data_IF_300123399660
#
_entry.id   IF_300123399660
#
_cell.length_a   1.000
_cell.length_b   1.000
_cell.length_c   1.000
_cell.angle_alpha   90.00
_cell.angle_beta   90.00
_cell.angle_gamma   90.00
#
_symmetry.space_group_name_H-M   'P 1'
#
loop_
_entity.id
_entity.type
_entity.pdbx_description
1 polymer ?
#
# COMPACT_ATOMS: atom_id res chain seq x y z
N UNK A 1 25.60 -26.07 -20.64
CA UNK A 1 26.04 -25.47 -19.92
C UNK A 1 25.08 -23.97 -19.74
N UNK A 2 25.62 -23.12 -20.12
CA UNK A 2 25.15 -21.84 -19.98
C UNK A 2 23.48 -21.50 -19.56
N UNK A 3 22.81 -22.54 -20.22
CA UNK A 3 21.01 -22.30 -19.63
C UNK A 3 21.01 -22.72 -18.82
N UNK A 4 21.58 -23.65 -18.40
CA UNK A 4 21.64 -24.64 -16.62
C UNK A 4 21.78 -23.39 -15.82
N UNK A 5 22.94 -22.50 -16.25
CA UNK A 5 23.16 -21.24 -14.95
C UNK A 5 21.68 -20.11 -14.87
N UNK A 6 21.33 -19.95 -16.43
CA UNK A 6 20.79 -18.92 -16.52
C UNK A 6 19.45 -19.15 -16.05
N UNK A 7 18.99 -20.60 -15.85
CA UNK A 7 17.63 -21.03 -15.49
C UNK A 7 17.90 -20.87 -13.74
N UNK A 8 18.64 -21.17 -13.54
CA UNK A 8 19.11 -21.13 -11.92
C UNK A 8 19.68 -19.73 -11.25
N UNK A 9 20.00 -18.52 -12.43
CA UNK A 9 19.62 -17.27 -12.11
C UNK A 9 18.33 -16.89 -11.65
N UNK A 10 17.34 -17.17 -12.63
CA UNK A 10 16.10 -16.66 -12.76
C UNK A 10 15.46 -17.25 -11.76
N UNK A 11 15.10 -18.77 -11.31
CA UNK A 11 14.73 -19.33 -10.37
C UNK A 11 15.17 -18.43 -9.09
N UNK A 12 16.19 -18.19 -8.43
CA UNK A 12 17.16 -17.48 -7.26
C UNK A 12 16.42 -16.23 -7.38
N UNK A 13 16.64 -15.57 -8.79
CA UNK A 13 15.95 -14.19 -8.30
C UNK A 13 14.47 -14.11 -8.04
N UNK A 14 13.49 -15.12 -8.90
CA UNK A 14 12.43 -14.78 -8.71
C UNK A 14 11.84 -15.30 -6.98
N UNK A 15 12.25 -16.65 -6.42
CA UNK A 15 12.59 -17.02 -5.02
C UNK A 15 12.30 -16.10 -3.44
N UNK A 16 13.78 -14.69 -4.20
CA UNK A 16 14.17 -14.08 -3.42
C UNK A 16 13.35 -12.57 -3.67
N UNK A 17 12.62 -12.70 -4.42
CA UNK A 17 11.66 -11.40 -5.11
C UNK A 17 10.21 -12.39 -4.01
N UNK A 18 9.89 -13.60 -4.20
CA UNK A 18 9.17 -14.05 -3.47
C UNK A 18 9.15 -14.39 -1.97
N UNK A 19 9.95 -14.41 -1.65
CA UNK A 19 10.19 -14.30 0.03
C UNK A 19 10.16 -13.15 0.25
N UNK A 20 10.76 -12.07 -0.03
CA UNK A 20 10.67 -10.56 0.09
C UNK A 20 9.26 -10.29 0.11
N UNK A 21 8.39 -10.73 -0.89
CA UNK A 21 6.87 -10.63 -0.89
C UNK A 21 6.15 -11.21 0.46
N UNK A 22 6.73 -12.26 0.73
CA UNK A 22 5.91 -12.61 2.11
C UNK A 22 6.51 -12.05 3.31
N UNK A 23 7.70 -11.49 3.42
CA UNK A 23 7.99 -10.75 4.20
C UNK A 23 7.54 -9.77 4.20
N UNK A 24 6.92 -8.60 3.19
CA UNK A 24 6.20 -7.73 2.91
C UNK A 24 4.61 -7.82 3.37
N UNK A 25 4.57 -8.87 3.44
CA UNK A 25 3.21 -9.19 3.73
C UNK A 25 2.89 -8.70 4.91
N UNK A 26 3.68 -10.04 5.86
CA UNK A 26 3.49 -10.14 7.41
C UNK A 26 3.74 -9.02 7.63
N UNK A 27 5.06 -8.27 7.22
CA UNK A 27 5.22 -6.72 7.78
C UNK A 27 4.06 -5.65 7.52
N UNK A 28 3.90 -5.95 6.53
CA UNK A 28 2.78 -4.75 6.06
C UNK A 28 1.52 -4.76 7.67
N UNK A 29 0.67 -6.15 7.35
CA UNK A 29 -0.25 -6.27 8.71
C UNK A 29 -0.09 -6.31 10.22
N UNK A 30 1.39 -6.58 10.42
CA UNK A 30 2.36 -6.67 11.95
C UNK A 30 1.84 -4.72 11.93
N UNK A 31 2.37 -3.91 11.07
CA UNK A 31 2.38 -2.53 11.24
C UNK A 31 1.20 -1.70 11.53
N UNK A 32 0.78 -2.23 10.37
CA UNK A 32 -1.13 -1.58 10.19
C UNK A 32 -2.00 -1.88 11.85
N UNK A 33 -1.88 -3.18 12.21
CA UNK A 33 -1.98 -3.36 13.46
C UNK A 33 -1.37 -2.62 14.98
N UNK A 34 -0.06 -2.23 14.42
CA UNK A 34 0.45 -1.63 15.49
C UNK A 34 0.44 0.05 15.37
N UNK A 35 0.37 0.99 14.07
CA UNK A 35 0.42 2.04 13.73
C UNK A 35 -0.46 2.72 14.16
N UNK A 36 -2.32 2.09 14.80
CA UNK A 36 -3.09 2.42 15.13
C UNK A 36 -2.85 3.58 16.93
N UNK A 37 -1.80 2.99 17.19
CA UNK A 37 -0.73 3.46 19.16
C UNK A 37 0.13 4.23 18.80
N UNK A 38 0.69 4.02 17.66
CA UNK A 38 2.26 4.89 17.37
C UNK A 38 2.11 5.89 16.25
N UNK A 39 1.49 6.96 16.40
CA UNK A 39 2.19 8.51 16.00
C UNK A 39 1.39 8.45 14.14
N UNK A 40 0.75 9.71 14.26
CA UNK A 40 0.77 10.02 12.94
C UNK A 40 1.76 10.95 12.25
N UNK A 41 3.25 10.23 11.92
CA UNK A 41 4.36 11.33 11.22
C UNK A 41 4.58 11.16 10.04
N UNK A 42 4.29 9.38 9.46
CA UNK A 42 5.29 9.26 7.94
C UNK A 42 4.08 8.72 7.39
N UNK A 43 2.94 8.72 6.78
CA UNK A 43 2.32 8.06 6.36
C UNK A 43 1.06 9.16 5.11
N UNK A 44 1.85 9.86 3.90
CA UNK A 44 0.94 10.08 2.85
C UNK A 44 0.19 8.79 2.50
N UNK A 45 -1.65 9.09 3.46
CA UNK A 45 -2.63 8.15 3.02
C UNK A 45 -2.60 7.51 1.34
N UNK A 46 -1.94 6.70 1.16
CA UNK A 46 -1.61 6.06 -0.08
C UNK A 46 -1.36 4.94 -0.63
N UNK A 47 -1.86 3.84 -1.48
CA UNK A 47 -0.64 3.08 -1.79
C UNK A 47 0.12 3.72 -2.68
N UNK A 48 1.41 3.65 -2.32
CA UNK A 48 2.53 3.97 -3.04
C UNK A 48 2.95 3.08 -4.45
N UNK A 49 3.14 3.92 -5.60
CA UNK A 49 3.40 2.72 -6.73
C UNK A 49 5.05 2.13 -6.15
N UNK A 50 5.84 3.05 -5.46
CA UNK A 50 6.75 2.15 -4.81
C UNK A 50 6.60 1.12 -3.12
N UNK A 51 5.47 0.59 -3.52
CA UNK A 51 4.91 -0.19 -1.77
C UNK A 51 6.34 -1.33 -1.92
N UNK A 52 6.56 -1.81 -1.10
CA UNK A 52 7.36 -3.26 -1.42
C UNK A 52 6.75 -4.32 -1.72
N UNK A 53 5.37 -4.24 -1.88
CA UNK A 53 4.44 -5.17 -2.42
C UNK A 53 4.64 -5.39 -3.72
N UNK A 54 4.73 -4.05 -4.60
CA UNK A 54 4.70 -4.15 -5.54
C UNK A 54 6.29 -4.56 -6.49
N UNK A 55 7.11 -4.23 -6.02
CA UNK A 55 8.37 -4.28 -6.26
C UNK A 55 8.44 -5.64 -6.10
N UNK A 56 7.94 -6.44 -4.51
CA UNK A 56 7.91 -7.45 -4.62
C UNK A 56 7.76 -8.58 -5.44
N UNK A 57 6.36 -8.48 -6.02
CA UNK A 57 5.81 -8.79 -7.06
C UNK A 57 6.67 -8.93 -8.97
N UNK A 58 7.08 -7.81 -9.09
CA UNK A 58 7.67 -7.21 -10.34
C UNK A 58 8.66 -8.40 -10.20
N UNK A 59 9.60 -8.22 -8.95
CA UNK A 59 10.33 -9.54 -8.98
C UNK A 59 10.56 -10.47 -9.30
N UNK A 60 9.74 -11.18 -8.46
CA UNK A 60 9.12 -12.61 -9.04
C UNK A 60 8.46 -12.81 -9.46
N UNK A 61 7.59 -11.87 -10.40
CA UNK A 61 7.44 -12.31 -11.84
C UNK A 61 8.85 -11.99 -12.96
N UNK A 62 9.45 -11.28 -12.44
CA UNK A 62 10.57 -11.45 -13.90
C UNK A 62 11.10 -12.36 -13.75
N UNK A 63 11.70 -13.65 -12.43
CA UNK A 63 12.42 -14.15 -12.20
C UNK A 63 11.64 -15.78 -12.84
N UNK A 64 10.10 -15.91 -12.26
CA UNK A 64 9.39 -16.83 -12.55
C UNK A 64 9.34 -17.03 -13.99
N UNK A 65 9.00 -15.93 -14.70
CA UNK A 65 8.54 -16.19 -16.01
C UNK A 65 9.75 -15.88 -16.88
N UNK A 66 10.83 -15.21 -16.84
CA UNK A 66 12.42 -15.77 -16.98
C UNK A 66 12.98 -17.22 -16.79
N UNK A 67 12.68 -17.64 -15.65
CA UNK A 67 12.90 -19.00 -15.79
C UNK A 67 12.50 -20.09 -16.48
N UNK A 68 10.71 -19.92 -16.76
CA UNK A 68 10.14 -20.30 -17.64
C UNK A 68 10.42 -20.49 -19.06
N UNK A 69 10.68 -19.35 -19.51
CA UNK A 69 11.23 -19.03 -20.76
C UNK A 69 13.02 -19.27 -21.13
N UNK A 70 13.79 -19.57 -20.18
CA UNK A 70 14.70 -20.19 -20.55
C UNK A 70 14.63 -22.02 -20.08
N UNK A 71 13.45 -22.40 -19.56
CA UNK A 71 13.61 -23.79 -19.55
C UNK A 71 12.48 -24.01 -21.06
N UNK A 72 12.05 -23.16 -21.70
CA UNK A 72 11.42 -23.33 -22.98
C UNK A 72 12.84 -23.15 -24.22
N UNK A 73 13.98 -23.33 -24.01
CA UNK A 73 15.53 -22.99 -24.89
C UNK A 73 14.90 -21.31 -25.32
N UNK A 74 14.72 -20.64 -24.95
CA UNK A 74 14.87 -18.77 -25.15
C UNK A 74 16.63 -18.28 -24.76
N UNK A 75 16.86 -17.66 -25.19
CA UNK A 75 17.87 -17.04 -24.95
C UNK A 75 18.17 -15.79 -23.38
N UNK A 76 18.86 -15.64 -22.88
CA UNK A 76 19.02 -14.72 -21.77
C UNK A 76 18.15 -13.69 -21.88
N UNK A 77 18.94 -12.68 -23.25
CA UNK A 77 17.95 -11.65 -23.31
C UNK A 77 16.40 -11.68 -23.62
N UNK A 78 16.04 -12.41 -24.34
CA UNK A 78 14.41 -12.90 -24.48
C UNK A 78 14.15 -13.10 -23.27
N UNK A 79 14.61 -14.17 -22.62
CA UNK A 79 14.01 -14.73 -21.31
C UNK A 79 13.60 -13.32 -20.23
N UNK A 80 14.71 -12.08 -20.25
CA UNK A 80 14.72 -10.96 -19.17
C UNK A 80 14.28 -10.53 -20.27
N UNK A 81 13.86 -9.78 -21.41
CA UNK A 81 12.59 -9.22 -21.45
C UNK A 81 11.02 -9.35 -21.20
N UNK A 82 10.52 -10.88 -21.47
CA UNK A 82 9.24 -11.68 -20.97
C UNK A 82 9.66 -11.62 -19.53
N UNK A 83 10.00 -11.69 -18.93
CA UNK A 83 10.41 -11.33 -17.41
C UNK A 83 10.06 -9.99 -16.94
N UNK A 84 10.62 -9.01 -17.68
CA UNK A 84 10.39 -7.64 -17.80
C UNK A 84 8.85 -7.08 -18.06
N UNK A 85 8.27 -7.77 -19.23
CA UNK A 85 7.19 -7.71 -19.22
C UNK A 85 5.87 -7.84 -18.29
N UNK A 86 6.52 -9.40 -18.24
CA UNK A 86 5.28 -9.84 -17.11
C UNK A 86 5.35 -9.37 -15.63
N UNK A 87 6.79 -9.02 -15.50
CA UNK A 87 6.75 -8.19 -13.64
C UNK A 87 6.27 -7.08 -14.08
N UNK A 88 6.26 -6.22 -14.79
CA UNK A 88 5.43 -4.66 -15.29
C UNK A 88 4.07 -4.78 -15.04
N UNK A 89 3.14 -6.32 -16.04
CA UNK A 89 1.78 -6.24 -16.27
C UNK A 89 1.57 -6.72 -14.40
N UNK A 90 2.34 -7.96 -14.03
CA UNK A 90 1.39 -8.18 -12.84
C UNK A 90 1.75 -6.92 -11.94
N UNK A 91 2.21 -6.46 -11.74
CA UNK A 91 2.61 -5.42 -10.69
C UNK A 91 2.09 -3.95 -10.72
N UNK A 92 1.46 -3.81 -12.35
CA UNK A 92 0.32 -2.57 -12.19
C UNK A 92 -1.00 -3.71 -12.22
N UNK A 93 -1.06 -4.65 -12.25
CA UNK A 93 -2.55 -5.68 -11.85
C UNK A 93 -2.51 -5.40 -10.25
N UNK A 94 -1.53 -5.86 -9.34
CA UNK A 94 -1.66 -5.63 -8.20
C UNK A 94 -1.55 -3.54 -7.53
N UNK A 95 -0.51 -3.13 -8.27
CA UNK A 95 -0.87 -1.65 -8.69
C UNK A 95 -2.17 -1.03 -8.36
N UNK A 96 -2.96 -1.54 -9.32
CA UNK A 96 -4.33 -1.63 -9.68
C UNK A 96 -5.81 -1.83 -8.61
N UNK A 97 -5.11 -2.88 -8.55
CA UNK A 97 -5.97 -3.51 -7.42
C UNK A 97 -6.19 -2.75 -5.90
N UNK A 98 -4.99 -2.26 -5.13
CA UNK A 98 -4.40 -1.86 -4.16
C UNK A 98 -4.91 -0.10 -4.22
N UNK A 99 -4.94 0.19 -5.48
CA UNK A 99 -5.86 1.74 -5.72
C UNK A 99 -7.10 1.80 -5.83
N UNK A 100 -7.35 0.64 -6.57
CA UNK A 100 -8.78 0.44 -5.78
C UNK A 100 -9.52 0.60 -4.45
N UNK A 101 -9.17 -0.66 -3.56
CA UNK A 101 -9.33 -0.88 -2.55
C UNK A 101 -9.28 0.37 -1.78
N UNK A 102 -8.07 0.96 -1.94
CA UNK A 102 -7.66 2.49 -1.07
C UNK A 102 -9.12 3.51 -1.24
N UNK A 103 -9.37 3.71 -2.87
CA UNK A 103 -10.40 4.43 -3.13
C UNK A 103 -11.50 4.20 -2.94
N UNK A 104 -11.82 2.92 -1.82
CA UNK A 104 -12.99 2.64 -1.58
C UNK A 104 -12.61 3.63 0.65
N UNK A 105 -11.80 3.04 0.81
CA UNK A 105 -11.56 3.15 2.52
C UNK A 105 -11.65 4.80 2.17
N UNK A 106 -11.03 5.84 1.89
CA UNK A 106 -11.66 7.36 1.36
C UNK A 106 -13.19 7.93 1.56
N UNK A 107 -14.09 6.89 0.95
CA UNK A 107 -15.64 7.49 1.78
C UNK A 107 -15.62 7.84 3.13
N UNK A 108 -15.25 7.43 4.05
CA UNK A 108 -15.23 7.71 5.34
C UNK A 108 -14.46 8.90 5.89
N UNK A 109 -14.06 9.68 5.33
CA UNK A 109 -13.57 10.64 5.48
C UNK A 109 -14.10 12.74 5.41
N UNK A 110 -14.86 12.39 6.27
CA UNK A 110 -15.60 13.77 6.67
C UNK A 110 -14.80 14.62 5.75
N UNK A 111 -14.72 14.97 4.74
CA UNK A 111 -13.63 16.19 4.11
C UNK A 111 -14.45 17.49 5.29
N UNK A 112 -13.48 18.31 5.95
CA UNK A 112 -13.29 19.57 6.52
C UNK A 112 -14.09 20.88 6.13
N UNK A 113 -14.45 20.46 4.29
CA UNK A 113 -14.79 21.51 3.31
C UNK A 113 -16.36 21.32 3.77
N UNK A 114 -16.98 19.71 3.79
CA UNK A 114 -18.57 19.66 4.48
C UNK A 114 -19.28 20.08 5.53
N UNK A 115 -17.89 20.42 6.56
CA UNK A 115 -18.55 21.61 7.86
C UNK A 115 -18.77 23.01 7.55
N UNK A 116 -18.18 23.50 6.39
CA UNK A 116 -18.84 24.93 6.49
C UNK A 116 -20.07 25.61 5.99
N UNK A 117 -20.52 25.46 6.86
CA UNK A 117 -21.66 26.48 7.09
C UNK A 117 -22.96 25.58 7.71
N UNK A 118 -22.27 24.33 8.28
CA UNK A 118 -23.11 23.33 8.81
C UNK A 118 -23.66 23.98 10.75
N UNK A 119 -24.80 24.16 11.56
CA UNK A 119 -24.91 23.99 12.78
C UNK A 119 -24.62 22.80 13.27
N UNK A 120 -23.37 23.02 14.20
CA UNK A 120 -23.12 22.00 15.42
C UNK A 120 -23.57 22.56 16.74
N UNK A 121 -23.89 21.14 17.80
CA UNK A 121 -24.51 21.32 18.84
C UNK A 121 -23.37 21.14 19.75
N UNK A 122 -22.91 21.88 20.20
CA UNK A 122 -21.88 21.97 21.53
C UNK A 122 -22.36 21.17 22.81
N UNK A 123 -21.59 19.79 22.99
CA UNK A 123 -22.61 19.03 24.10
C UNK A 123 -21.31 18.40 25.06
N UNK A 124 -19.88 19.32 25.22
CA UNK A 124 -19.39 19.51 26.44
C UNK A 124 -19.43 21.17 26.62
N UNK A 125 -19.67 21.14 28.15
CA UNK A 125 -19.74 22.37 28.73
C UNK A 125 -17.94 22.90 29.14
N UNK A 126 -17.54 23.92 28.52
CA UNK A 126 -16.42 24.70 28.20
C UNK A 126 -16.07 25.44 30.16
N UNK A 127 -15.32 25.32 30.51
CA UNK A 127 -14.85 25.35 31.77
C UNK A 127 -14.05 26.72 31.59
N UNK A 128 -14.74 27.72 32.26
CA UNK A 128 -13.94 29.47 31.97
C UNK A 128 -12.45 29.39 32.60
N UNK A 129 -11.40 29.34 31.21
CA UNK A 129 -10.11 29.64 31.42
C UNK A 129 -9.12 28.66 31.02
N UNK A 130 -9.86 27.63 30.26
CA UNK A 130 -9.60 26.21 29.81
C UNK A 130 -9.05 26.22 28.32
N UNK A 131 -7.62 25.83 27.78
CA UNK A 131 -7.23 25.94 26.23
C UNK A 131 -8.42 24.76 25.05
N UNK A 132 -9.04 25.05 24.54
CA UNK A 132 -8.98 24.31 23.16
C UNK A 132 -9.42 23.83 22.80
N UNK A 133 -10.07 22.57 23.17
CA UNK A 133 -10.80 21.84 22.19
C UNK A 133 -12.68 21.60 22.32
N UNK A 134 -12.76 21.71 21.28
CA UNK A 134 -14.93 22.04 21.15
C UNK A 134 -14.68 20.31 20.31
N UNK A 135 -14.92 19.28 21.60
CA UNK A 135 -16.14 18.23 20.62
C UNK A 135 -16.97 18.48 20.32
N UNK A 136 -17.25 18.03 18.93
CA UNK A 136 -18.85 18.46 18.04
C UNK A 136 -19.27 17.19 17.73
N UNK A 137 -20.31 16.90 18.22
CA UNK A 137 -21.14 15.05 17.77
C UNK A 137 -21.76 15.62 16.70
N UNK A 138 -21.71 15.71 15.11
CA UNK A 138 -22.70 15.74 14.50
C UNK A 138 -23.90 14.22 14.78
N UNK A 139 -24.75 14.87 14.74
CA UNK A 139 -26.20 13.76 14.95
C UNK A 139 -26.54 12.74 13.79
N UNK A 140 -25.52 12.12 13.95
CA UNK A 140 -25.92 10.75 12.75
C UNK A 140 -24.62 10.19 12.65
N UNK A 141 -23.82 10.36 12.70
CA UNK A 141 -22.01 9.67 12.29
C UNK A 141 -21.11 10.23 13.41
N UNK A 142 -20.16 9.36 13.83
CA UNK A 142 -19.06 9.41 14.68
C UNK A 142 -18.16 10.84 14.93
N UNK A 143 -18.16 11.16 15.83
CA UNK A 143 -17.06 12.17 16.32
C UNK A 143 -15.94 12.49 15.50
N UNK A 144 -15.85 13.93 15.26
CA UNK A 144 -14.40 14.85 15.04
C UNK A 144 -13.78 15.70 15.84
N UNK A 145 -12.71 15.36 16.14
CA UNK A 145 -11.69 16.48 17.02
C UNK A 145 -10.86 17.34 16.13
N UNK A 146 -11.55 19.13 16.48
CA UNK A 146 -10.81 19.84 15.38
C UNK A 146 -9.70 21.06 16.69
N UNK A 147 -8.81 20.91 16.58
CA UNK A 147 -8.22 22.22 17.27
C UNK A 147 -8.18 23.44 16.45
N UNK A 148 -8.83 24.59 17.47
CA UNK A 148 -8.81 26.15 17.10
C UNK A 148 -7.67 26.62 18.03
N UNK A 149 -7.09 27.92 17.08
CA UNK A 149 -5.84 28.40 17.15
C UNK A 149 -6.41 29.86 17.80
#
# INVERSE_FOLDING_TARGET
MASNLAFGVFVAIGALGFLFLLISLFVGELFDHGADLVHGGFEHGGPSFFSTRVLSVLVTAFGGTGAIATQMGAGIVTSSVIGGLSGVFFAGIIFAFARFLYSQQSSSDVRREDLIGRTAEVTVTIPPGGLNRIGYRAVGHRSAEGEVN
#
